data_IF_293333873780
#
_entry.id   IF_293333873780
#
_cell.length_a   1.000
_cell.length_b   1.000
_cell.length_c   1.000
_cell.angle_alpha   90.00
_cell.angle_beta   90.00
_cell.angle_gamma   90.00
#
_symmetry.space_group_name_H-M   'P 1'
#
loop_
_entity.id
_entity.type
_entity.pdbx_description
1 polymer ?
#
# COMPACT_ATOMS: atom_id res chain seq x y z
N UNK A 1 -6.00 -24.49 -12.61
CA UNK A 1 -6.30 -22.94 -11.54
C UNK A 1 -5.40 -21.91 -11.59
N UNK A 2 -4.66 -21.77 -12.59
CA UNK A 2 -3.28 -20.85 -12.89
C UNK A 2 -3.28 -19.64 -13.41
N UNK A 3 -4.32 -19.33 -14.27
CA UNK A 3 -4.49 -18.11 -15.20
C UNK A 3 -5.02 -16.37 -14.48
N UNK A 4 -6.08 -17.01 -13.76
CA UNK A 4 -6.75 -16.23 -13.56
C UNK A 4 -6.12 -15.01 -12.34
N UNK A 5 -5.28 -15.87 -11.51
CA UNK A 5 -4.57 -15.01 -10.85
C UNK A 5 -3.17 -14.45 -11.33
N UNK A 6 -2.78 -15.03 -12.34
CA UNK A 6 -1.80 -14.25 -13.01
C UNK A 6 -2.06 -12.94 -14.34
N UNK A 7 -3.37 -13.03 -14.81
CA UNK A 7 -4.42 -11.48 -15.16
C UNK A 7 -4.62 -10.79 -13.81
N UNK A 8 -5.24 -11.30 -12.71
CA UNK A 8 -5.32 -10.38 -11.83
C UNK A 8 -3.97 -9.98 -11.14
N UNK A 9 -3.00 -10.58 -11.06
CA UNK A 9 -1.52 -9.90 -10.95
C UNK A 9 -1.08 -8.61 -11.31
N UNK A 10 -1.49 -9.11 -13.11
CA UNK A 10 -0.62 -8.15 -13.83
C UNK A 10 -1.55 -6.88 -14.11
N UNK A 11 -2.90 -6.90 -13.68
CA UNK A 11 -3.69 -5.82 -13.83
C UNK A 11 -3.52 -5.19 -12.35
N UNK A 12 -3.26 -5.74 -11.40
CA UNK A 12 -3.37 -5.31 -10.25
C UNK A 12 -2.02 -4.03 -10.31
N UNK A 13 -0.89 -4.54 -10.37
CA UNK A 13 0.69 -4.48 -11.27
C UNK A 13 0.47 -3.14 -12.01
N UNK A 14 -0.14 -3.58 -12.64
CA UNK A 14 -0.37 -1.70 -14.12
C UNK A 14 -0.99 -0.90 -13.16
N UNK A 15 -2.34 -1.19 -12.42
CA UNK A 15 -3.06 -0.43 -11.37
C UNK A 15 -2.48 0.39 -10.78
N UNK A 16 -1.31 -0.50 -9.84
CA UNK A 16 -0.72 0.04 -9.02
C UNK A 16 0.72 0.82 -8.87
N UNK A 17 1.30 0.41 -10.73
CA UNK A 17 2.13 1.69 -11.18
C UNK A 17 1.52 3.17 -11.74
N UNK A 18 0.50 2.97 -11.97
CA UNK A 18 -0.45 4.02 -12.61
C UNK A 18 -1.22 4.88 -11.34
N UNK A 19 -1.29 4.35 -10.27
CA UNK A 19 -1.87 5.41 -9.13
C UNK A 19 -0.66 5.55 -8.41
N UNK A 20 0.61 4.76 -8.49
CA UNK A 20 1.47 5.45 -7.69
C UNK A 20 1.06 5.25 -5.78
N UNK A 21 0.30 5.35 -5.55
CA UNK A 21 -0.01 4.94 -3.90
C UNK A 21 -1.04 3.77 -3.78
N UNK A 22 -2.37 3.26 -4.74
CA UNK A 22 -3.44 3.24 -4.74
C UNK A 22 -3.51 1.64 -4.79
N UNK A 23 -2.30 0.96 -5.27
CA UNK A 23 -2.63 -0.64 -5.93
C UNK A 23 -3.08 -1.28 -4.82
N UNK A 24 -2.17 -1.36 -3.55
CA UNK A 24 -3.14 -1.65 -1.77
C UNK A 24 -4.33 -2.06 -2.02
N UNK A 25 -5.27 -0.93 -2.17
CA UNK A 25 -7.00 -1.55 -2.72
C UNK A 25 -7.14 -2.45 -3.24
N UNK A 26 -6.75 -2.10 -4.17
CA UNK A 26 -7.20 -3.45 -5.52
C UNK A 26 -6.28 -4.70 -5.16
N UNK A 27 -5.03 -4.85 -4.20
CA UNK A 27 -4.79 -5.97 -4.03
C UNK A 27 -5.08 -6.81 -2.97
N UNK A 28 -5.14 -6.19 -2.08
CA UNK A 28 -5.85 -6.64 -0.54
C UNK A 28 -7.32 -7.31 -0.82
N UNK A 29 -8.49 -7.02 -1.59
CA UNK A 29 -9.47 -7.71 -2.02
C UNK A 29 -9.14 -9.20 -2.94
N UNK A 30 -8.04 -9.01 -3.90
CA UNK A 30 -7.58 -9.86 -4.87
C UNK A 30 -7.06 -10.67 -4.00
N UNK A 31 -6.31 -10.73 -2.81
CA UNK A 31 -5.24 -12.05 -2.38
C UNK A 31 -6.30 -12.31 -1.19
N UNK A 32 -7.55 -11.63 -0.52
CA UNK A 32 -8.23 -11.86 0.43
C UNK A 32 -8.91 -13.14 -0.31
N UNK A 33 -9.47 -13.12 -1.45
CA UNK A 33 -10.07 -14.48 -1.87
C UNK A 33 -9.56 -15.51 -1.95
N UNK A 34 -8.04 -15.79 -1.56
CA UNK A 34 -7.01 -16.51 -1.21
C UNK A 34 -6.54 -16.96 -0.10
N UNK A 35 -6.42 -16.32 0.79
CA UNK A 35 -5.51 -15.90 1.75
C UNK A 35 -6.12 -15.29 2.69
N UNK A 36 -5.81 -15.67 4.26
CA UNK A 36 -6.13 -15.07 5.66
C UNK A 36 -6.29 -13.43 5.36
N UNK A 37 -7.25 -13.07 5.77
CA UNK A 37 -7.26 -11.34 6.16
C UNK A 37 -5.92 -10.38 6.43
N UNK A 38 -5.15 -10.96 7.71
CA UNK A 38 -3.87 -10.63 7.80
C UNK A 38 -2.68 -10.96 7.09
N UNK A 39 -2.71 -11.94 6.44
CA UNK A 39 -1.45 -12.59 5.06
C UNK A 39 -1.37 -11.54 4.10
N UNK A 40 -3.29 -11.42 3.54
CA UNK A 40 -3.27 -10.11 2.49
C UNK A 40 -2.76 -9.03 2.25
N UNK A 41 -3.08 -8.37 3.23
CA UNK A 41 -2.70 -6.84 4.26
C UNK A 41 -0.61 -7.03 4.13
N UNK A 42 -0.52 -7.97 4.80
CA UNK A 42 1.26 -8.07 4.79
C UNK A 42 1.75 -7.92 3.08
N UNK A 43 1.44 -9.13 2.12
CA UNK A 43 1.49 -9.01 0.49
C UNK A 43 0.94 -8.13 -0.16
N UNK A 44 0.81 -7.46 0.27
CA UNK A 44 0.31 -5.78 -0.42
C UNK A 44 1.03 -4.53 -0.38
N UNK A 45 1.98 -4.81 0.93
CA UNK A 45 2.70 -4.22 1.27
C UNK A 45 3.94 -4.23 0.35
N UNK A 46 4.33 -5.54 0.43
CA UNK A 46 5.06 -6.57 -0.24
C UNK A 46 6.02 -5.74 -1.62
N UNK A 47 4.26 -5.73 -2.45
CA UNK A 47 4.33 -5.48 -3.75
C UNK A 47 4.57 -4.02 -4.13
N UNK A 48 4.10 -2.86 -2.62
CA UNK A 48 4.44 -1.68 -2.94
C UNK A 48 5.77 -1.69 -2.54
N UNK A 49 6.35 -1.88 -1.89
CA UNK A 49 7.80 -1.83 -1.74
C UNK A 49 8.67 -1.95 -3.24
N UNK A 50 8.98 -2.49 -3.89
CA UNK A 50 9.62 -2.19 -5.41
C UNK A 50 8.89 -1.21 -6.16
N UNK A 51 7.47 -0.22 -6.24
CA UNK A 51 7.42 0.56 -6.77
C UNK A 51 8.00 2.06 -5.80
N UNK A 52 7.90 1.66 -4.13
CA UNK A 52 8.40 3.06 -3.36
C UNK A 52 10.16 2.89 -3.77
N UNK A 53 11.08 2.19 -4.22
CA UNK A 53 11.92 2.14 -4.31
C UNK A 53 12.71 2.55 -5.52
N UNK A 54 12.02 2.40 -6.72
CA UNK A 54 11.75 3.11 -8.04
C UNK A 54 11.24 4.51 -7.97
N UNK A 55 10.32 4.88 -7.34
CA UNK A 55 9.76 6.12 -7.07
C UNK A 55 11.28 7.11 -6.22
N UNK A 56 11.39 6.27 -5.06
CA UNK A 56 12.58 7.30 -4.35
C UNK A 56 14.09 7.54 -5.42
N UNK A 57 14.26 6.64 -6.08
CA UNK A 57 15.57 7.01 -6.92
C UNK A 57 14.64 7.80 -7.77
N UNK A 58 13.76 7.88 -8.28
CA UNK A 58 13.52 9.35 -9.38
C UNK A 58 13.33 10.45 -8.75
N UNK A 59 13.20 10.68 -7.89
CA UNK A 59 12.69 11.81 -6.74
C UNK A 59 14.05 12.19 -6.58
N UNK A 60 14.96 11.17 -6.07
CA UNK A 60 16.16 11.87 -6.09
C UNK A 60 17.27 12.12 -7.14
N UNK A 61 16.97 11.51 -7.85
CA UNK A 61 17.56 11.99 -9.70
C UNK A 61 17.22 13.45 -9.66
N UNK A 62 15.53 13.67 -9.79
CA UNK A 62 15.09 14.73 -10.46
C UNK A 62 15.47 16.37 -9.54
N UNK A 63 16.44 15.70 -8.34
CA UNK A 63 16.79 16.87 -7.63
C UNK A 63 15.84 17.89 -7.04
N UNK A 64 14.66 16.98 -6.94
CA UNK A 64 13.29 17.44 -6.16
C UNK A 64 13.26 17.35 -4.32
N UNK A 65 14.04 16.49 -4.08
CA UNK A 65 14.14 15.77 -2.82
C UNK A 65 15.72 16.13 -2.25
N UNK A 66 16.55 16.75 -1.25
CA UNK A 66 17.56 16.44 -1.10
C UNK A 66 17.87 15.38 0.01
N UNK A 67 18.04 14.32 0.35
CA UNK A 67 18.74 13.76 1.58
C UNK A 67 18.38 14.05 2.75
N UNK A 68 18.77 15.26 2.95
CA UNK A 68 18.73 15.82 3.87
C UNK A 68 17.37 16.20 4.51
N UNK A 69 16.62 16.42 3.61
CA UNK A 69 15.11 16.59 4.13
C UNK A 69 14.10 15.86 4.17
N UNK A 70 14.56 15.02 3.27
CA UNK A 70 14.14 13.30 3.69
C UNK A 70 14.75 12.43 4.57
N UNK A 71 15.13 12.90 5.69
CA UNK A 71 15.52 12.28 6.47
C UNK A 71 14.90 12.30 7.65
N UNK A 72 14.14 13.08 8.11
CA UNK A 72 12.81 13.45 9.14
C UNK A 72 12.03 12.82 9.04
N UNK A 73 11.71 12.50 8.02
CA UNK A 73 10.40 12.04 7.16
C UNK A 73 10.59 10.62 7.10
N UNK A 74 11.56 9.93 6.54
CA UNK A 74 11.82 8.54 7.31
C UNK A 74 11.78 8.81 8.24
N UNK A 75 12.67 9.32 9.26
CA UNK A 75 12.48 8.86 10.94
C UNK A 75 10.93 8.42 11.41
N UNK A 76 10.30 9.17 10.76
CA UNK A 76 8.59 9.01 11.48
C UNK A 76 8.06 8.42 10.72
N UNK A 77 8.22 8.05 9.19
CA UNK A 77 7.90 7.14 8.90
C UNK A 77 7.94 5.48 8.91
N UNK A 78 9.18 5.39 9.48
CA UNK A 78 9.96 4.01 10.22
C UNK A 78 9.05 3.79 11.47
N UNK A 79 8.64 4.97 12.41
CA UNK A 79 8.34 4.77 13.47
C UNK A 79 6.87 4.47 13.57
N UNK A 80 5.92 5.35 12.42
CA UNK A 80 4.52 4.86 12.38
C UNK A 80 4.19 3.37 11.39
N UNK A 81 5.02 3.06 10.72
CA UNK A 81 5.12 1.60 9.85
C UNK A 81 5.14 0.59 11.21
N UNK A 82 6.25 0.73 12.41
CA UNK A 82 6.35 -0.18 13.13
C UNK A 82 5.37 -0.20 14.39
N UNK A 83 4.31 1.09 14.71
CA UNK A 83 3.09 1.39 15.40
C UNK A 83 2.50 0.31 14.47
N UNK A 84 2.14 0.93 13.34
CA UNK A 84 1.09 0.76 12.60
C UNK A 84 0.77 -1.35 12.19
N UNK A 85 2.07 -2.18 12.19
CA UNK A 85 2.34 -3.46 11.92
C UNK A 85 1.96 -3.74 13.25
N UNK A 86 2.51 -3.08 14.45
CA UNK A 86 1.94 -3.95 15.41
C UNK A 86 0.33 -4.02 15.95
N UNK A 87 0.00 -2.73 15.79
CA UNK A 87 -1.32 -2.18 15.81
C UNK A 87 -2.53 -3.57 14.90
N UNK A 88 -1.91 -3.81 13.54
CA UNK A 88 -2.74 -4.59 12.71
C UNK A 88 -2.29 -5.96 13.16
N UNK A 89 -1.33 -6.56 14.08
CA UNK A 89 -1.42 -7.92 14.76
C UNK A 89 -2.40 -8.25 15.62
N UNK A 90 -2.45 -7.19 16.14
CA UNK A 90 -3.86 -7.02 17.58
C UNK A 90 -4.84 -7.04 17.54
N UNK A 91 -5.13 -6.45 15.77
CA UNK A 91 -6.66 -6.29 15.85
C UNK A 91 -7.46 -7.65 15.07
N UNK A 92 -8.44 -7.40 15.20
CA UNK A 92 -9.91 -9.06 14.75
C UNK A 92 -9.80 -8.25 13.37
N UNK A 93 -9.86 -9.63 12.24
CA UNK A 93 -9.67 -9.23 10.85
C UNK A 93 -11.46 -8.46 10.47
N UNK A 94 -11.71 -8.54 11.02
CA UNK A 94 -13.32 -7.89 11.04
C UNK A 94 -13.26 -6.50 11.56
N UNK A 95 -12.20 -6.11 12.42
CA UNK A 95 -12.00 -4.42 12.62
C UNK A 95 -11.25 -4.08 11.40
N UNK A 96 -10.22 -4.27 11.36
CA UNK A 96 -9.07 -4.33 10.10
C UNK A 96 -9.92 -4.11 8.45
N UNK A 97 -10.57 -4.76 8.57
CA UNK A 97 -11.61 -4.68 7.26
C UNK A 97 -12.51 -3.62 7.01
N UNK A 98 -12.82 -3.32 8.13
CA UNK A 98 -13.82 -1.80 8.49
C UNK A 98 -12.78 -0.80 8.66
N UNK A 99 -12.22 -0.83 9.01
CA UNK A 99 -11.15 0.28 9.23
C UNK A 99 -10.47 0.63 8.16
N UNK A 100 -10.12 -0.23 7.14
CA UNK A 100 -10.01 -0.49 5.83
C UNK A 100 -11.02 0.58 4.65
N UNK A 101 -12.01 0.16 4.78
CA UNK A 101 -13.34 0.50 3.84
C UNK A 101 -13.23 1.88 4.53
N UNK A 102 -13.22 2.27 5.47
CA UNK A 102 -13.53 3.66 6.01
C UNK A 102 -12.50 4.77 5.57
N UNK A 103 -11.18 3.75 5.36
CA UNK A 103 -9.98 5.42 4.63
C UNK A 103 -10.18 4.94 3.47
N UNK A 104 -10.58 4.02 2.37
CA UNK A 104 -11.04 3.72 1.59
C UNK A 104 -11.72 5.16 0.63
N UNK A 105 -12.91 4.91 1.96
CA UNK A 105 -14.23 5.91 1.35
C UNK A 105 -13.55 7.43 1.89
N UNK A 106 -13.05 7.73 2.53
CA UNK A 106 -12.17 9.10 2.80
C UNK A 106 -11.26 9.32 1.70
N UNK A 107 -10.49 8.38 1.47
CA UNK A 107 -9.43 8.85 0.47
C UNK A 107 -10.07 9.12 -1.03
N UNK A 108 -11.05 8.73 -1.01
CA UNK A 108 -12.37 8.95 -2.21
C UNK A 108 -13.10 9.81 -2.46
N UNK A 109 -13.73 10.53 -1.20
CA UNK A 109 -14.00 11.58 -1.08
C UNK A 109 -12.78 13.01 -0.59
N UNK A 110 -11.55 12.52 -0.36
CA UNK A 110 -10.55 13.75 -0.41
C UNK A 110 -10.28 13.54 -2.16
N UNK A 111 -10.17 12.74 -3.03
CA UNK A 111 -10.39 13.05 -4.45
C UNK A 111 -11.19 13.39 -5.50
N UNK A 112 -12.60 13.57 -4.66
CA UNK A 112 -13.87 14.47 -5.33
C UNK A 112 -13.73 15.54 -4.79
N UNK A 113 -13.03 16.37 -3.73
CA UNK A 113 -12.94 17.71 -3.38
C UNK A 113 -11.25 18.18 -3.57
N UNK A 114 -10.61 17.68 -4.32
CA UNK A 114 -9.25 17.91 -4.29
C UNK A 114 -9.02 18.63 -5.96
#
# INVERSE_FOLDING_TARGET
MKLRTVVGGLVTGILNGLLGAGGGMIAVPMLKKQLDTKTAHATSVCIILPICIISSINYLSQGRVTINDALPYILWGVIGAIIGTIALQRLRARVLRKLFALLMLWAGIRLLTA
#
